data_IF_016562634980
#
_entry.id   IF_016562634980
#
_cell.length_a   1.000
_cell.length_b   1.000
_cell.length_c   1.000
_cell.angle_alpha   90.00
_cell.angle_beta   90.00
_cell.angle_gamma   90.00
#
_symmetry.space_group_name_H-M   'P 1'
#
loop_
_entity.id
_entity.type
_entity.pdbx_description
1 polymer ?
#
# COMPACT_ATOMS: atom_id res chain seq x y z
N UNK A 1 -17.04 41.64 37.44
CA UNK A 1 -15.95 42.50 36.66
C UNK A 1 -16.49 41.45 35.01
N UNK A 2 -15.88 42.43 34.17
CA UNK A 2 -16.45 42.30 32.45
C UNK A 2 -14.81 42.63 31.59
N UNK A 3 -15.44 41.65 30.53
CA UNK A 3 -14.65 42.19 28.77
C UNK A 3 -13.06 41.27 28.97
N UNK A 4 -12.79 40.59 28.28
CA UNK A 4 -13.08 40.94 26.77
C UNK A 4 -12.47 40.30 25.89
N UNK A 5 -13.21 39.54 24.82
CA UNK A 5 -12.91 39.20 23.62
C UNK A 5 -12.07 39.82 22.56
N UNK A 6 -10.90 38.89 22.19
CA UNK A 6 -10.56 39.42 21.08
C UNK A 6 -10.24 38.18 19.66
N UNK A 7 -11.31 38.51 18.56
CA UNK A 7 -11.37 37.86 17.76
C UNK A 7 -9.68 38.10 16.73
N UNK A 8 -9.07 36.97 15.96
CA UNK A 8 -8.75 37.46 14.69
C UNK A 8 -6.89 36.63 14.46
N UNK A 9 -6.83 35.54 13.56
CA UNK A 9 -6.25 35.11 12.47
C UNK A 9 -6.36 33.95 12.32
N UNK A 10 -7.84 33.51 10.94
CA UNK A 10 -8.22 32.33 10.34
C UNK A 10 -6.44 32.31 9.46
N UNK A 11 -5.49 31.36 10.21
CA UNK A 11 -4.43 31.15 9.25
C UNK A 11 -5.39 29.83 8.22
N UNK A 12 -5.48 30.00 6.90
CA UNK A 12 -5.59 29.03 6.08
C UNK A 12 -4.87 27.87 6.41
N UNK A 13 -5.01 26.64 6.57
CA UNK A 13 -4.99 25.20 6.50
C UNK A 13 -4.34 25.60 4.64
N UNK A 14 -3.04 25.50 4.58
CA UNK A 14 -2.11 25.07 2.97
C UNK A 14 -1.68 23.38 3.59
N UNK A 15 -2.51 22.82 3.41
CA UNK A 15 -1.50 21.54 4.12
C UNK A 15 -2.03 19.86 3.26
N UNK A 16 -3.12 20.54 1.88
CA UNK A 16 -3.41 19.53 1.26
C UNK A 16 -2.85 18.95 0.08
N UNK A 17 -0.96 19.71 -0.23
CA UNK A 17 -0.18 19.44 -1.40
C UNK A 17 0.50 17.90 -0.78
N UNK A 18 0.98 17.71 -0.16
CA UNK A 18 2.12 16.74 0.10
C UNK A 18 1.20 15.10 0.10
N UNK A 19 0.50 14.84 -0.19
CA UNK A 19 0.34 13.42 -0.43
C UNK A 19 -0.15 13.71 -2.26
N UNK A 20 -0.47 14.53 -2.98
CA UNK A 20 -1.01 14.27 -4.19
C UNK A 20 0.17 14.35 -5.16
N UNK A 21 1.23 14.54 -4.33
CA UNK A 21 2.50 14.51 -4.98
C UNK A 21 3.66 13.20 -4.79
N UNK A 22 2.65 11.77 -4.17
CA UNK A 22 3.64 10.96 -3.80
C UNK A 22 2.64 9.56 -4.54
N UNK A 23 1.53 9.69 -4.77
CA UNK A 23 0.39 9.06 -5.39
C UNK A 23 -0.04 9.20 -6.80
N UNK A 24 1.05 9.25 -7.60
CA UNK A 24 0.31 9.57 -8.77
C UNK A 24 -0.32 8.58 -9.73
N UNK A 25 -1.78 9.09 -9.16
CA UNK A 25 -2.37 9.29 -10.79
C UNK A 25 -2.08 9.52 -11.80
N UNK A 26 -1.80 9.08 -13.05
CA UNK A 26 -1.91 9.97 -14.06
C UNK A 26 -2.71 10.45 -14.49
N UNK A 27 -3.32 11.64 -14.26
CA UNK A 27 -3.67 12.73 -14.46
C UNK A 27 -3.32 14.09 -14.38
N UNK A 28 -2.80 14.38 -15.44
CA UNK A 28 -1.92 15.73 -15.84
C UNK A 28 -3.05 16.72 -15.71
N UNK A 29 -3.00 17.70 -15.18
CA UNK A 29 -3.51 18.82 -14.56
C UNK A 29 -2.45 19.69 -14.30
N UNK A 30 -2.14 20.16 -15.19
CA UNK A 30 -1.49 21.31 -15.55
C UNK A 30 -2.19 22.54 -15.13
N UNK A 31 -2.00 23.37 -13.96
CA UNK A 31 -2.55 24.79 -13.93
C UNK A 31 -2.16 25.80 -14.74
N UNK A 32 -2.99 25.84 -16.17
CA UNK A 32 -2.59 26.51 -17.05
C UNK A 32 -2.58 28.22 -16.10
N UNK A 33 -1.62 28.60 -16.42
CA UNK A 33 -1.86 30.38 -16.10
C UNK A 33 -2.59 30.96 -17.22
N UNK A 34 -3.36 31.40 -16.47
CA UNK A 34 -3.87 32.56 -17.67
C UNK A 34 -3.31 33.16 -18.67
N UNK A 35 -3.14 33.35 -19.86
CA UNK A 35 -2.81 34.29 -20.71
C UNK A 35 -3.60 35.17 -21.09
N UNK A 36 -3.11 36.40 -21.09
CA UNK A 36 -3.80 37.85 -20.96
C UNK A 36 -4.90 38.02 -22.13
N UNK A 37 -6.40 39.04 -21.55
CA UNK A 37 -7.13 38.52 -22.67
C UNK A 37 -6.85 39.13 -24.16
N UNK A 38 -6.65 37.93 -24.68
CA UNK A 38 -6.92 38.09 -26.54
C UNK A 38 -8.45 38.57 -27.07
N UNK A 39 -7.93 39.87 -28.32
CA UNK A 39 -9.35 40.98 -28.46
C UNK A 39 -9.89 39.53 -29.19
N UNK A 40 -11.34 39.93 -29.36
CA UNK A 40 -12.19 39.11 -29.85
C UNK A 40 -12.52 38.46 -31.42
N UNK A 41 -12.08 37.33 -31.54
CA UNK A 41 -12.11 36.57 -33.35
C UNK A 41 -13.40 35.95 -33.26
N UNK A 42 -14.19 36.62 -34.26
CA UNK A 42 -15.25 36.26 -34.88
C UNK A 42 -15.18 34.42 -35.29
N UNK A 43 -16.68 34.17 -35.33
CA UNK A 43 -16.83 32.53 -35.07
C UNK A 43 -16.80 32.30 -36.75
N UNK A 44 -15.76 31.54 -37.11
CA UNK A 44 -15.95 31.04 -38.45
C UNK A 44 -16.81 29.71 -37.94
N UNK A 45 -17.82 29.19 -39.17
CA UNK A 45 -18.93 28.54 -38.81
C UNK A 45 -18.16 27.17 -39.54
N UNK A 46 -18.09 26.10 -39.09
CA UNK A 46 -17.30 24.42 -39.48
C UNK A 46 -18.68 24.09 -39.79
N UNK A 47 -18.61 23.44 -40.91
CA UNK A 47 -19.52 22.12 -41.46
C UNK A 47 -19.61 21.21 -41.09
N UNK A 48 -21.13 20.77 -40.81
CA UNK A 48 -21.62 19.47 -40.41
C UNK A 48 -21.68 18.48 -41.38
N UNK A 49 -20.77 17.51 -40.06
CA UNK A 49 -20.43 16.48 -40.85
C UNK A 49 -21.83 15.48 -40.73
N UNK A 50 -22.76 14.94 -42.18
CA UNK A 50 -23.58 14.63 -41.92
C UNK A 50 -23.16 13.05 -41.50
N UNK A 51 -23.43 12.86 -40.41
CA UNK A 51 -23.84 11.10 -39.77
C UNK A 51 -24.82 10.31 -41.33
N UNK A 52 -24.58 8.65 -41.69
CA UNK A 52 -25.25 8.15 -42.57
C UNK A 52 -26.22 6.90 -41.60
N UNK A 53 -27.51 7.37 -41.91
CA UNK A 53 -28.42 7.07 -41.72
C UNK A 53 -28.23 5.29 -41.96
N UNK A 54 -28.59 4.77 -40.89
CA UNK A 54 -28.32 2.73 -40.61
C UNK A 54 -30.23 2.74 -41.01
N UNK A 55 -30.73 1.31 -41.98
CA UNK A 55 -32.02 1.34 -42.13
C UNK A 55 -32.39 0.46 -40.60
N UNK A 56 -33.75 0.38 -40.49
CA UNK A 56 -34.32 -0.18 -39.48
C UNK A 56 -34.06 -1.85 -39.14
N UNK A 57 -34.07 -2.17 -38.40
CA UNK A 57 -33.96 -3.51 -38.32
C UNK A 57 -35.09 -4.00 -37.59
N UNK A 58 -35.77 -5.13 -38.04
CA UNK A 58 -36.84 -6.00 -38.48
C UNK A 58 -36.82 -6.35 -36.92
N UNK A 59 -38.54 -6.29 -36.53
CA UNK A 59 -38.97 -6.51 -35.37
C UNK A 59 -39.38 -8.06 -35.25
N UNK A 60 -38.37 -8.91 -34.68
CA UNK A 60 -39.27 -10.08 -34.61
C UNK A 60 -39.75 -10.46 -33.50
N UNK A 61 -40.86 -11.10 -33.34
CA UNK A 61 -42.47 -11.32 -32.17
C UNK A 61 -42.23 -12.32 -31.47
N UNK A 62 -42.18 -11.93 -30.38
CA UNK A 62 -43.06 -12.74 -29.72
C UNK A 62 -42.08 -13.87 -28.75
N UNK A 63 -41.25 -13.81 -27.80
CA UNK A 63 -40.86 -14.46 -27.11
C UNK A 63 -41.43 -14.15 -25.40
N UNK A 64 -42.61 -14.85 -25.11
CA UNK A 64 -43.59 -14.79 -23.74
C UNK A 64 -42.51 -15.12 -22.78
N UNK A 65 -42.03 -14.17 -21.77
CA UNK A 65 -41.49 -14.37 -20.84
C UNK A 65 -42.37 -14.85 -20.01
N UNK A 66 -41.65 -15.95 -19.70
CA UNK A 66 -42.37 -16.88 -18.27
C UNK A 66 -41.55 -16.49 -16.80
N UNK A 67 -42.61 -15.93 -16.00
CA UNK A 67 -42.69 -15.28 -15.00
C UNK A 67 -42.43 -15.66 -13.97
N UNK A 68 -41.94 -16.90 -13.80
CA UNK A 68 -41.77 -17.54 -12.25
C UNK A 68 -40.95 -16.51 -11.16
N UNK A 69 -41.06 -17.23 -9.75
CA UNK A 69 -40.48 -16.21 -8.95
C UNK A 69 -38.96 -16.24 -8.83
N UNK A 70 -38.31 -14.90 -9.00
CA UNK A 70 -37.02 -14.77 -9.20
C UNK A 70 -36.60 -15.55 -7.95
N UNK A 71 -34.87 -16.40 -7.88
CA UNK A 71 -34.60 -16.77 -6.70
C UNK A 71 -33.51 -15.96 -6.42
N UNK A 72 -33.47 -15.44 -5.15
CA UNK A 72 -32.39 -15.08 -4.69
C UNK A 72 -31.23 -15.20 -5.01
N UNK A 73 -30.87 -16.60 -5.28
CA UNK A 73 -29.45 -16.62 -6.17
C UNK A 73 -29.63 -16.19 -7.48
N UNK A 74 -30.71 -16.30 -8.46
CA UNK A 74 -30.65 -15.77 -9.56
C UNK A 74 -30.85 -14.20 -9.31
N UNK A 75 -31.18 -13.42 -8.67
CA UNK A 75 -31.32 -12.25 -8.68
C UNK A 75 -30.05 -11.12 -7.70
N UNK A 76 -29.28 -12.03 -7.45
CA UNK A 76 -27.60 -11.97 -6.71
C UNK A 76 -26.97 -11.89 -8.29
N UNK A 77 -27.22 -13.20 -9.05
CA UNK A 77 -26.51 -13.60 -10.61
C UNK A 77 -26.59 -11.99 -11.51
N UNK A 78 -27.74 -11.65 -11.96
CA UNK A 78 -27.97 -10.47 -12.36
C UNK A 78 -27.62 -9.32 -11.71
N UNK A 79 -27.37 -8.58 -10.77
CA UNK A 79 -26.27 -8.07 -9.90
C UNK A 79 -25.15 -7.83 -10.65
N UNK A 80 -24.25 -8.92 -10.68
CA UNK A 80 -23.04 -9.74 -10.86
C UNK A 80 -22.76 -9.08 -12.42
N UNK A 81 -23.96 -9.42 -13.54
CA UNK A 81 -24.15 -9.74 -14.24
C UNK A 81 -24.50 -8.28 -15.11
N UNK A 82 -25.19 -7.39 -14.30
CA UNK A 82 -25.21 -5.93 -14.78
C UNK A 82 -24.04 -4.66 -14.89
N UNK A 83 -23.61 -4.52 -16.65
CA UNK A 83 -22.55 -3.67 -16.17
C UNK A 83 -23.48 -2.09 -15.81
N UNK A 84 -22.76 -2.05 -14.56
CA UNK A 84 -23.04 -0.80 -13.28
C UNK A 84 -23.41 0.39 -14.44
N UNK A 85 -24.47 0.88 -14.47
CA UNK A 85 -25.10 1.24 -14.78
C UNK A 85 -24.85 2.76 -13.78
N UNK A 86 -24.61 3.99 -13.71
CA UNK A 86 -23.97 4.29 -12.48
C UNK A 86 -22.94 4.59 -11.70
N UNK A 87 -21.62 4.50 -11.45
CA UNK A 87 -21.20 4.80 -10.23
C UNK A 87 -21.13 4.83 -8.67
N UNK A 88 -22.37 4.54 -8.30
CA UNK A 88 -22.15 4.89 -7.23
C UNK A 88 -22.17 2.81 -6.15
N UNK A 89 -21.40 2.91 -5.19
CA UNK A 89 -21.36 1.38 -4.61
C UNK A 89 -22.49 1.32 -4.04
N UNK A 90 -22.65 0.14 -3.59
CA UNK A 90 -24.42 -0.41 -3.18
C UNK A 90 -23.76 -0.32 -1.54
N UNK A 91 -24.61 0.28 -0.74
CA UNK A 91 -24.37 0.89 0.91
C UNK A 91 -24.47 -0.50 1.38
N UNK A 92 -23.48 -1.44 1.34
CA UNK A 92 -23.51 -3.18 2.14
C UNK A 92 -22.63 -3.31 3.22
N UNK A 93 -23.23 -3.41 4.88
CA UNK A 93 -22.64 -3.50 5.92
C UNK A 93 -21.37 -4.48 5.43
N UNK A 94 -20.21 -4.28 6.36
CA UNK A 94 -19.15 -5.43 6.87
C UNK A 94 -18.36 -4.86 8.22
N UNK A 95 -17.57 -5.71 8.42
CA UNK A 95 -16.81 -5.23 9.61
C UNK A 95 -15.24 -3.94 9.50
N UNK A 96 -15.60 -3.42 9.89
CA UNK A 96 -13.90 -2.59 9.89
C UNK A 96 -13.20 -3.78 10.13
N UNK A 97 -11.81 -3.12 9.27
CA UNK A 97 -10.84 -3.98 9.59
C UNK A 97 -10.03 -3.31 10.76
N UNK A 98 -10.06 -2.18 10.55
CA UNK A 98 -9.14 -1.65 12.32
C UNK A 98 -10.19 -1.48 13.63
N UNK A 99 -9.68 -2.46 14.73
CA UNK A 99 -10.25 -2.55 15.72
C UNK A 99 -9.50 -1.15 16.76
N UNK A 100 -10.40 -0.66 17.59
CA UNK A 100 -9.94 0.14 19.01
C UNK A 100 -10.11 -0.84 20.48
N UNK A 101 -9.03 -0.16 21.28
CA UNK A 101 -8.74 -0.71 22.08
C UNK A 101 -9.59 -0.47 23.36
N UNK A 102 -9.71 -0.75 24.32
CA UNK A 102 -10.40 -0.78 25.70
C UNK A 102 -10.01 0.89 25.83
N UNK A 103 -8.80 1.75 25.34
CA UNK A 103 -8.54 2.94 25.48
C UNK A 103 -8.94 3.80 24.52
N UNK A 104 -9.71 3.38 23.78
CA UNK A 104 -10.02 4.22 22.18
C UNK A 104 -9.20 3.65 21.19
N UNK A 105 -8.12 3.58 21.06
CA UNK A 105 -6.41 3.62 20.01
C UNK A 105 -7.14 3.44 18.85
N UNK A 106 -6.51 2.93 17.53
CA UNK A 106 -6.69 2.36 17.16
C UNK A 106 -5.88 1.21 17.08
N UNK A 107 -5.62 -0.06 16.91
CA UNK A 107 -5.08 -1.39 16.90
C UNK A 107 -4.83 -1.21 15.32
N UNK A 108 -3.81 -1.54 15.11
CA UNK A 108 -3.17 -1.35 13.43
C UNK A 108 -3.09 -2.77 13.20
N UNK A 109 -3.64 -3.10 12.00
CA UNK A 109 -3.34 -4.49 11.12
C UNK A 109 -2.23 -4.99 11.35
N UNK A 110 -1.55 -6.16 11.32
CA UNK A 110 0.00 -6.38 11.14
C UNK A 110 -0.32 -7.51 9.66
N UNK A 111 -1.20 -7.34 9.08
CA UNK A 111 -1.22 -7.84 7.61
C UNK A 111 -1.21 -7.05 6.59
N UNK A 112 -1.48 -7.15 5.16
CA UNK A 112 -1.61 -6.51 3.86
C UNK A 112 -3.25 -6.12 4.25
N UNK A 113 -3.31 -4.57 4.66
CA UNK A 113 -4.54 -4.10 4.43
C UNK A 113 -5.57 -4.19 3.35
N UNK A 114 -5.12 -4.58 2.00
CA UNK A 114 -5.54 -4.89 1.22
C UNK A 114 -6.67 -6.47 1.35
N UNK A 115 -5.47 -7.20 1.55
CA UNK A 115 -5.87 -8.48 1.82
C UNK A 115 -6.69 -8.83 3.03
N UNK A 116 -6.84 -8.03 3.98
CA UNK A 116 -7.75 -7.95 5.28
C UNK A 116 -8.78 -7.77 5.02
N UNK A 117 -9.09 -7.04 3.83
CA UNK A 117 -10.30 -5.63 2.95
C UNK A 117 -11.32 -7.16 2.37
N UNK A 118 -10.34 -7.85 1.64
CA UNK A 118 -11.09 -9.05 1.06
C UNK A 118 -11.43 -10.25 1.63
N UNK A 119 -10.93 -10.11 2.80
CA UNK A 119 -11.99 -11.22 3.70
C UNK A 119 -13.06 -10.18 4.68
N UNK A 120 -13.45 -9.74 4.26
CA UNK A 120 -14.53 -8.75 5.07
C UNK A 120 -15.59 -8.15 4.13
N UNK A 121 -14.77 -8.21 2.72
CA UNK A 121 -16.17 -7.81 1.46
C UNK A 121 -17.17 -8.43 1.10
N UNK A 122 -17.86 -7.99 1.71
CA UNK A 122 -19.51 -8.85 1.32
C UNK A 122 -19.63 -8.93 0.08
N UNK A 123 -19.09 -8.39 -1.44
CA UNK A 123 -19.10 -9.11 -2.36
C UNK A 123 -18.31 -10.20 -2.74
N UNK A 124 -17.84 -10.58 -2.05
CA UNK A 124 -16.75 -11.73 -2.20
C UNK A 124 -17.43 -12.68 -1.29
N UNK A 125 -17.07 -14.30 -1.77
CA UNK A 125 -17.28 -15.37 -0.76
C UNK A 125 -15.84 -16.17 -0.71
N UNK A 126 -16.12 -16.99 0.11
CA UNK A 126 -15.03 -17.79 0.48
C UNK A 126 -14.46 -18.64 -0.40
N UNK A 127 -15.04 -18.96 -2.01
CA UNK A 127 -13.96 -19.05 -2.61
C UNK A 127 -13.63 -18.70 -3.87
N UNK A 128 -14.02 -17.18 -3.60
CA UNK A 128 -13.15 -16.15 -4.30
C UNK A 128 -11.91 -16.20 -3.73
N UNK A 129 -11.83 -15.97 -2.26
CA UNK A 129 -10.54 -15.75 -1.32
C UNK A 129 -9.99 -16.78 -1.85
N UNK A 130 -10.48 -18.43 -1.44
CA UNK A 130 -9.50 -19.10 -2.08
C UNK A 130 -8.78 -18.87 -3.45
N UNK A 131 -9.12 -18.62 -4.31
CA UNK A 131 -8.14 -18.55 -5.57
C UNK A 131 -7.69 -17.56 -5.78
N UNK A 132 -7.38 -16.46 -4.63
CA UNK A 132 -6.32 -15.23 -4.55
C UNK A 132 -5.40 -15.67 -4.48
N UNK A 133 -5.41 -17.12 -3.64
CA UNK A 133 -4.08 -17.90 -3.20
C UNK A 133 -2.70 -17.49 -3.87
N UNK A 134 -3.09 -18.12 -4.96
CA UNK A 134 -1.74 -17.90 -6.74
C UNK A 134 -1.41 -16.43 -6.31
N UNK A 135 -1.93 -15.76 -6.52
CA UNK A 135 -1.84 -14.23 -6.66
C UNK A 135 -1.10 -13.60 -5.43
N UNK A 136 -1.39 -14.06 -4.28
CA UNK A 136 -0.71 -13.61 -3.01
C UNK A 136 0.66 -13.93 -2.95
N UNK A 137 0.75 -15.40 -3.03
CA UNK A 137 1.97 -15.58 -3.04
C UNK A 137 2.96 -15.38 -4.89
N UNK A 138 2.37 -15.26 -5.67
CA UNK A 138 2.95 -14.37 -6.55
C UNK A 138 3.36 -12.79 -5.73
N UNK A 139 2.77 -12.37 -5.81
CA UNK A 139 3.18 -10.87 -5.39
C UNK A 139 3.69 -11.04 -4.20
N UNK A 140 3.82 -11.76 -3.19
CA UNK A 140 4.82 -12.24 -2.29
C UNK A 140 6.33 -12.19 -2.20
N UNK A 141 6.41 -13.17 -3.76
CA UNK A 141 7.48 -13.33 -4.32
C UNK A 141 8.20 -12.57 -4.90
N UNK A 142 7.53 -11.34 -5.47
CA UNK A 142 7.94 -10.19 -5.85
C UNK A 142 8.36 -9.21 -4.82
N UNK A 143 8.05 -8.89 -3.71
CA UNK A 143 7.85 -8.29 -2.44
C UNK A 143 9.26 -8.66 -2.41
N UNK A 144 9.64 -10.05 -2.01
CA UNK A 144 10.93 -10.87 -1.89
C UNK A 144 12.02 -10.59 -2.30
N UNK A 145 11.76 -10.34 -3.84
CA UNK A 145 12.83 -10.03 -4.79
C UNK A 145 12.94 -8.49 -4.67
N UNK A 146 12.28 -7.92 -4.55
CA UNK A 146 12.33 -6.52 -4.41
C UNK A 146 12.99 -5.96 -3.05
N UNK A 147 12.67 -6.41 -2.07
CA UNK A 147 14.08 -7.06 -0.65
C UNK A 147 15.04 -7.13 -1.34
N UNK A 148 15.56 -8.52 -1.67
CA UNK A 148 16.66 -8.71 -2.30
C UNK A 148 17.29 -7.82 -3.20
N UNK A 149 16.79 -6.98 -4.05
CA UNK A 149 17.63 -6.14 -4.75
C UNK A 149 17.42 -4.69 -4.54
N UNK A 150 16.86 -4.14 -3.14
CA UNK A 150 17.27 -2.93 -2.56
C UNK A 150 17.73 -3.58 -0.97
N UNK A 151 18.57 -4.39 -0.97
CA UNK A 151 19.12 -4.46 0.15
C UNK A 151 19.77 -3.23 1.05
N UNK A 152 20.88 -2.76 0.09
CA UNK A 152 21.68 -1.15 0.54
C UNK A 152 20.11 -0.29 0.82
N UNK A 153 19.01 0.14 0.30
CA UNK A 153 18.01 0.26 0.64
C UNK A 153 17.17 0.34 2.32
N UNK A 154 17.17 -1.45 2.07
CA UNK A 154 16.59 -1.48 3.29
C UNK A 154 17.36 -1.54 4.52
N UNK A 155 19.08 -1.32 4.52
CA UNK A 155 19.70 -1.49 5.46
C UNK A 155 20.17 0.13 6.11
N UNK A 156 19.22 1.36 5.15
CA UNK A 156 19.14 2.77 5.35
C UNK A 156 18.01 2.82 6.18
N UNK A 157 17.35 2.27 6.33
CA UNK A 157 15.47 1.59 6.54
C UNK A 157 16.03 1.58 7.92
N UNK A 158 16.51 0.35 8.07
CA UNK A 158 17.21 0.13 9.65
C UNK A 158 17.97 0.70 10.54
N UNK A 159 18.65 1.35 9.74
CA UNK A 159 19.32 2.25 10.29
C UNK A 159 18.85 3.57 10.52
N UNK A 160 17.77 3.85 10.71
CA UNK A 160 16.71 4.81 11.16
C UNK A 160 16.49 5.94 9.92
N UNK A 161 16.43 5.32 8.68
CA UNK A 161 16.34 6.57 7.38
C UNK A 161 14.94 7.61 7.75
N UNK A 162 14.00 6.88 7.86
CA UNK A 162 12.49 7.75 8.25
C UNK A 162 12.76 8.07 9.63
N UNK A 163 13.37 7.46 10.59
CA UNK A 163 13.15 8.02 11.92
C UNK A 163 14.27 9.42 12.27
N UNK A 164 14.66 9.90 10.86
CA UNK A 164 15.58 11.43 10.75
C UNK A 164 14.78 12.10 9.78
N UNK A 165 13.97 11.77 9.27
CA UNK A 165 13.07 12.63 8.73
C UNK A 165 12.62 14.00 9.19
N UNK A 166 13.33 15.13 8.86
CA UNK A 166 12.32 15.94 9.27
C UNK A 166 12.15 17.21 8.52
N UNK A 167 10.12 17.54 8.67
CA UNK A 167 9.58 18.12 6.94
C UNK A 167 10.31 19.43 6.98
N UNK A 168 11.03 19.95 8.10
CA UNK A 168 11.27 20.94 7.74
C UNK A 168 12.64 21.10 7.01
N UNK A 169 12.79 19.95 6.57
CA UNK A 169 14.44 20.03 6.29
C UNK A 169 14.30 19.14 4.93
N UNK A 170 14.09 19.63 3.38
CA UNK A 170 13.18 19.19 2.22
C UNK A 170 14.84 17.97 2.00
N UNK A 171 16.26 18.08 1.92
CA UNK A 171 17.05 16.66 1.93
C UNK A 171 16.84 15.74 2.31
N UNK A 172 15.94 15.79 3.38
CA UNK A 172 16.05 14.28 4.97
C UNK A 172 14.99 13.68 4.28
N UNK A 173 13.88 14.36 3.74
CA UNK A 173 12.34 14.02 3.16
C UNK A 173 12.59 13.71 1.56
N UNK A 174 13.69 14.15 1.03
CA UNK A 174 13.43 13.61 -0.32
C UNK A 174 14.22 12.29 -0.45
N UNK A 175 15.36 12.34 0.93
CA UNK A 175 16.27 11.02 0.61
C UNK A 175 15.38 9.85 1.41
N UNK A 176 14.72 9.68 2.01
CA UNK A 176 13.16 8.80 2.97
C UNK A 176 12.66 9.16 1.35
N UNK A 177 12.43 9.53 0.89
CA UNK A 177 11.35 9.08 -0.28
C UNK A 177 12.12 8.14 -1.27
N UNK A 178 13.32 8.53 -1.61
CA UNK A 178 14.26 7.77 -2.49
C UNK A 178 14.07 5.97 -1.75
N UNK A 179 14.57 6.16 -0.61
CA UNK A 179 14.41 5.07 -0.36
C UNK A 179 13.30 4.28 -0.20
N UNK A 180 11.98 4.73 -0.22
CA UNK A 180 10.65 4.17 0.17
C UNK A 180 9.83 4.04 -0.93
N UNK A 181 10.55 4.78 -2.54
CA UNK A 181 9.79 4.69 -3.98
C UNK A 181 10.26 3.05 -4.19
N UNK A 182 10.92 2.58 -4.69
CA UNK A 182 10.84 1.35 -5.33
C UNK A 182 9.67 0.42 -4.59
N UNK A 183 10.07 0.69 -3.12
CA UNK A 183 8.99 -0.16 -2.76
C UNK A 183 7.32 0.22 -3.01
N UNK A 184 7.00 1.45 -3.18
CA UNK A 184 5.87 1.93 -3.71
C UNK A 184 5.23 1.33 -4.88
N UNK A 185 5.95 1.29 -5.59
CA UNK A 185 5.94 0.77 -7.59
C UNK A 185 5.55 -0.90 -7.57
N UNK A 186 5.29 -1.37 -6.24
CA UNK A 186 4.44 -2.77 -6.72
C UNK A 186 3.09 -2.64 -6.49
N UNK A 187 2.54 -1.63 -5.75
CA UNK A 187 1.18 -1.21 -6.41
C UNK A 187 0.69 -2.12 -4.99
N UNK A 188 -0.95 -2.22 -5.14
CA UNK A 188 -1.75 -3.19 -4.01
C UNK A 188 -2.00 -4.32 -4.48
N UNK A 189 -2.27 -5.85 -3.80
CA UNK A 189 -2.84 -6.59 -4.38
C UNK A 189 -4.49 -6.32 -4.77
N UNK A 190 -5.09 -5.42 -4.49
CA UNK A 190 -6.22 -4.94 -4.76
C UNK A 190 -6.33 -4.87 -6.57
N UNK A 191 -5.19 -4.32 -6.94
CA UNK A 191 -4.74 -3.64 -8.44
C UNK A 191 -4.63 -5.29 -9.33
N UNK A 192 -3.80 -5.94 -8.59
CA UNK A 192 -3.19 -7.01 -8.93
C UNK A 192 -4.17 -8.12 -9.51
N UNK A 193 -4.95 -8.21 -8.39
CA UNK A 193 -6.89 -9.19 -8.51
C UNK A 193 -7.16 -8.69 -9.49
N UNK A 194 -7.89 -7.13 -9.52
CA UNK A 194 -8.34 -6.57 -11.18
C UNK A 194 -7.62 -7.30 -12.42
N UNK A 195 -6.35 -6.61 -12.26
CA UNK A 195 -5.71 -6.59 -13.41
C UNK A 195 -5.54 -8.27 -14.00
N UNK A 196 -5.65 -9.14 -13.13
CA UNK A 196 -6.18 -10.06 -13.65
C UNK A 196 -7.24 -10.87 -13.17
N UNK A 197 -8.13 -10.50 -13.34
CA UNK A 197 -9.81 -10.41 -13.78
C UNK A 197 -10.52 -11.58 -12.74
N UNK A 198 -9.60 -11.87 -11.27
CA UNK A 198 -10.19 -11.97 -10.04
C UNK A 198 -11.28 -10.88 -9.65
N UNK A 199 -11.17 -9.74 -9.64
CA UNK A 199 -12.19 -8.68 -8.84
C UNK A 199 -13.26 -8.37 -10.37
N UNK A 200 -14.47 -8.52 -9.97
CA UNK A 200 -15.27 -7.22 -10.77
C UNK A 200 -14.94 -5.88 -10.76
N UNK A 201 -14.76 -4.93 -11.51
CA UNK A 201 -15.34 -3.59 -11.10
C UNK A 201 -15.63 -3.09 -9.43
N UNK A 202 -16.84 -3.22 -9.35
CA UNK A 202 -17.87 -3.50 -8.49
C UNK A 202 -17.09 -4.09 -7.25
N UNK A 203 -17.12 -5.51 -7.22
CA UNK A 203 -15.74 -6.37 -6.00
C UNK A 203 -14.33 -5.25 -5.93
N UNK A 204 -13.71 -4.67 -7.05
CA UNK A 204 -12.45 -3.81 -6.65
C UNK A 204 -12.93 -2.92 -6.00
N UNK A 205 -13.60 -1.67 -6.37
CA UNK A 205 -14.12 -0.45 -5.65
C UNK A 205 -14.90 -0.77 -4.40
N UNK A 206 -15.02 -1.58 -4.15
CA UNK A 206 -15.79 -1.77 -3.01
C UNK A 206 -15.00 -2.47 -1.65
N UNK A 207 -13.41 -3.28 -2.05
CA UNK A 207 -12.50 -3.36 -1.78
C UNK A 207 -11.29 -2.05 -1.23
N UNK A 208 -11.33 -1.28 -2.47
CA UNK A 208 -10.80 0.53 -2.10
C UNK A 208 -11.82 0.63 -0.79
N UNK A 209 -13.30 1.11 -0.85
CA UNK A 209 -13.72 1.42 -0.13
C UNK A 209 -13.15 1.22 1.48
N UNK A 210 -13.33 0.00 1.81
CA UNK A 210 -12.82 -0.51 2.88
C UNK A 210 -11.20 0.05 3.25
N UNK A 211 -10.39 -0.42 2.40
CA UNK A 211 -9.35 0.11 2.85
C UNK A 211 -8.98 1.51 2.85
N UNK A 212 -9.77 2.02 2.24
CA UNK A 212 -10.03 3.80 2.33
C UNK A 212 -10.08 4.50 3.66
N UNK A 213 -11.07 3.61 4.24
CA UNK A 213 -12.00 4.12 5.50
C UNK A 213 -10.80 4.04 7.02
N UNK A 214 -10.26 2.62 6.41
CA UNK A 214 -9.27 2.30 7.41
C UNK A 214 -7.82 3.14 7.65
N UNK A 215 -7.49 3.39 6.20
CA UNK A 215 -6.46 4.38 6.15
C UNK A 215 -6.51 5.68 6.68
N UNK A 216 -7.79 6.34 6.75
CA UNK A 216 -8.79 7.57 7.22
C UNK A 216 -8.27 7.02 8.52
N UNK A 217 -8.85 5.98 9.21
CA UNK A 217 -8.94 6.25 10.36
C UNK A 217 -7.33 6.13 11.16
N UNK A 218 -6.30 5.29 10.49
CA UNK A 218 -4.71 5.44 10.86
C UNK A 218 -4.11 6.72 10.94
N UNK A 219 -4.69 7.37 9.51
CA UNK A 219 -4.52 8.77 9.99
C UNK A 219 -4.56 9.57 10.80
N UNK A 220 -6.23 9.68 10.94
CA UNK A 220 -6.58 10.30 12.30
C UNK A 220 -5.92 9.92 13.56
N UNK A 221 -5.51 8.47 13.91
CA UNK A 221 -5.01 8.46 15.00
C UNK A 221 -3.42 9.02 15.64
N UNK A 222 -3.00 8.97 13.71
CA UNK A 222 -0.77 9.30 14.22
C UNK A 222 -1.71 11.03 14.07
N UNK A 223 -2.47 11.67 13.27
CA UNK A 223 -2.49 12.56 13.96
C UNK A 223 -2.76 13.01 15.43
N UNK A 224 -4.07 12.56 16.11
CA UNK A 224 -4.21 12.60 17.03
C UNK A 224 -3.04 12.46 17.96
N UNK A 225 -2.33 11.22 17.89
CA UNK A 225 -1.21 10.95 18.41
C UNK A 225 0.21 12.03 18.73
N UNK A 226 0.48 12.73 17.49
CA UNK A 226 1.29 13.19 17.38
C UNK A 226 0.74 14.90 17.52
N UNK A 227 0.00 15.14 18.23
CA UNK A 227 -0.72 16.35 18.61
C UNK A 227 -0.71 16.17 20.30
N UNK A 228 -0.70 15.22 20.78
CA UNK A 228 -0.99 14.74 22.43
C UNK A 228 0.72 14.64 22.33
N UNK A 229 1.45 14.76 22.15
CA UNK A 229 2.90 14.57 22.58
C UNK A 229 3.25 16.37 22.78
N UNK A 230 3.66 15.94 24.20
CA UNK A 230 3.66 17.11 25.21
C UNK A 230 5.49 17.29 25.33
N UNK A 231 6.22 16.68 24.56
CA UNK A 231 7.72 17.09 24.72
C UNK A 231 7.90 18.63 23.63
N UNK A 232 8.47 19.51 24.12
CA UNK A 232 8.53 20.50 23.18
C UNK A 232 9.77 20.74 22.73
N UNK A 233 10.91 19.79 22.80
CA UNK A 233 11.81 19.15 22.13
C UNK A 233 11.43 18.58 20.89
N UNK A 234 10.56 17.56 21.47
CA UNK A 234 10.03 16.64 19.97
C UNK A 234 9.90 17.11 18.76
N UNK A 235 9.84 15.89 17.69
CA UNK A 235 9.72 16.96 16.47
C UNK A 235 8.02 17.09 16.49
N UNK A 236 8.16 18.37 15.55
CA UNK A 236 6.99 18.82 15.15
C UNK A 236 5.70 17.90 14.40
N UNK A 237 4.17 17.92 14.94
CA UNK A 237 3.74 17.13 14.82
C UNK A 237 3.44 16.61 12.83
N UNK A 238 3.68 17.09 12.40
CA UNK A 238 3.46 16.86 10.74
C UNK A 238 4.76 16.17 10.37
N UNK A 239 6.34 16.33 11.52
CA UNK A 239 7.20 15.06 11.17
C UNK A 239 6.83 13.61 11.08
N UNK A 240 6.22 13.59 12.47
CA UNK A 240 6.03 12.31 12.95
C UNK A 240 4.44 11.67 12.02
N UNK A 241 3.72 12.46 11.56
CA UNK A 241 2.77 11.93 10.62
C UNK A 241 3.36 11.34 9.63
N UNK A 242 4.06 12.26 8.66
CA UNK A 242 5.25 12.17 7.66
C UNK A 242 5.96 10.79 8.06
N UNK A 243 6.83 10.23 8.98
CA UNK A 243 7.70 9.50 9.38
C UNK A 243 6.59 8.33 9.29
N UNK A 244 5.55 8.14 10.19
CA UNK A 244 4.59 7.02 10.32
C UNK A 244 3.88 6.45 8.80
N UNK A 245 3.30 7.54 7.87
CA UNK A 245 3.13 7.66 6.40
C UNK A 245 4.07 6.59 5.81
N UNK A 246 5.47 7.32 6.15
CA UNK A 246 6.38 6.77 5.17
C UNK A 246 6.56 4.88 5.98
N UNK A 247 6.68 4.94 6.89
CA UNK A 247 7.15 3.88 7.73
C UNK A 247 5.48 2.82 7.16
N UNK A 248 4.69 2.96 7.14
CA UNK A 248 3.41 2.01 6.10
C UNK A 248 4.06 1.55 4.94
N UNK A 249 4.20 2.53 3.95
CA UNK A 249 4.59 1.86 2.55
C UNK A 249 5.99 0.71 2.66
N UNK A 250 6.93 1.15 3.89
CA UNK A 250 8.29 -0.22 4.35
C UNK A 250 7.61 -1.15 5.18
N UNK A 251 6.31 -1.03 5.66
CA UNK A 251 5.75 -2.49 6.87
C UNK A 251 5.89 -3.50 6.43
N UNK A 252 4.98 -3.95 4.86
CA UNK A 252 5.39 -5.04 3.89
C UNK A 252 6.36 -5.88 3.59
N UNK A 253 7.73 -4.67 3.38
CA UNK A 253 9.29 -4.86 2.90
C UNK A 253 9.38 -5.76 4.00
N UNK A 254 9.93 -4.62 5.12
CA UNK A 254 10.61 -5.00 6.45
C UNK A 254 9.85 -6.45 7.28
N UNK A 255 8.47 -6.72 6.84
CA UNK A 255 8.22 -7.92 7.52
C UNK A 255 8.38 -9.08 6.59
N UNK A 256 8.42 -9.04 5.62
CA UNK A 256 9.07 -10.05 4.07
C UNK A 256 10.85 -10.32 4.14
N UNK A 257 11.09 -9.02 4.46
CA UNK A 257 12.95 -9.11 4.93
C UNK A 257 13.19 -9.68 6.45
N UNK A 258 12.20 -9.87 7.60
CA UNK A 258 12.34 -10.09 8.53
C UNK A 258 11.59 -11.80 8.68
N UNK A 259 10.77 -11.75 7.89
CA UNK A 259 10.52 -13.60 7.76
C UNK A 259 11.89 -13.72 6.86
N UNK A 260 11.89 -13.65 5.91
CA UNK A 260 13.60 -13.95 5.15
C UNK A 260 14.56 -14.36 6.54
N UNK A 261 14.92 -13.17 7.24
CA UNK A 261 15.45 -13.44 8.37
C UNK A 261 15.71 -14.70 9.25
N UNK A 262 14.10 -15.18 9.49
CA UNK A 262 13.67 -15.67 10.37
C UNK A 262 14.13 -17.25 9.74
N UNK A 263 13.34 -17.29 9.01
CA UNK A 263 13.58 -18.85 7.56
C UNK A 263 15.38 -18.78 7.34
N UNK A 264 16.19 -17.97 7.42
CA UNK A 264 17.49 -18.33 7.15
C UNK A 264 18.33 -18.92 7.95
N UNK A 265 17.87 -17.77 9.48
CA UNK A 265 18.41 -18.37 10.63
C UNK A 265 18.30 -19.61 10.99
N UNK A 266 17.33 -20.86 10.78
CA UNK A 266 17.00 -21.78 11.02
C UNK A 266 17.60 -22.88 10.07
N UNK A 267 18.14 -22.42 9.18
CA UNK A 267 18.96 -23.02 8.23
C UNK A 267 20.71 -22.85 8.12
N UNK A 268 20.98 -21.65 8.68
CA UNK A 268 21.94 -20.89 8.16
C UNK A 268 23.30 -21.50 7.94
N UNK A 269 23.66 -22.55 8.28
CA UNK A 269 24.58 -23.78 7.56
C UNK A 269 24.76 -23.55 6.10
N UNK A 270 23.50 -24.06 5.88
CA UNK A 270 23.22 -24.52 4.64
C UNK A 270 22.82 -23.19 3.55
N UNK A 271 22.61 -22.43 4.39
CA UNK A 271 22.58 -21.22 3.50
C UNK A 271 23.46 -20.32 3.31
N UNK A 272 25.22 -20.61 4.02
CA UNK A 272 26.22 -20.24 3.98
C UNK A 272 26.61 -20.90 3.36
N UNK A 273 26.89 -21.98 2.79
CA UNK A 273 27.51 -23.31 2.10
C UNK A 273 26.87 -22.83 0.58
N UNK A 274 25.39 -22.77 0.33
CA UNK A 274 24.95 -22.27 -0.80
C UNK A 274 25.08 -21.07 -1.09
N UNK A 275 25.74 -20.03 -0.37
CA UNK A 275 25.60 -18.61 -0.80
C UNK A 275 27.01 -18.30 -1.24
N UNK A 276 26.73 -17.49 -2.91
CA UNK A 276 27.98 -17.15 -3.61
C UNK A 276 28.25 -16.08 -2.92
N UNK A 277 28.84 -16.22 -1.34
CA UNK A 277 29.57 -14.82 -0.95
C UNK A 277 31.26 -15.37 -0.81
N UNK A 278 32.05 -13.98 -0.70
CA UNK A 278 33.21 -13.83 -0.64
C UNK A 278 33.92 -14.79 0.66
N UNK A 279 35.02 -14.98 0.73
CA UNK A 279 36.08 -15.65 2.09
C UNK A 279 35.70 -14.68 3.27
N UNK A 280 35.98 -13.43 2.91
CA UNK A 280 36.02 -12.66 4.46
C UNK A 280 34.32 -12.68 4.86
N UNK A 281 33.32 -11.94 3.92
CA UNK A 281 31.99 -12.52 4.19
C UNK A 281 31.46 -13.92 4.75
N UNK A 282 32.21 -14.86 4.14
CA UNK A 282 32.13 -16.25 4.50
C UNK A 282 32.60 -16.52 6.60
N UNK A 283 33.62 -15.81 6.54
CA UNK A 283 34.01 -15.77 8.20
C UNK A 283 33.23 -14.88 9.28
N UNK A 284 32.75 -13.46 8.73
CA UNK A 284 32.01 -12.87 9.39
C UNK A 284 30.49 -13.43 9.46
N UNK A 285 30.18 -14.92 8.60
CA UNK A 285 28.84 -15.30 8.76
C UNK A 285 28.89 -16.64 9.82
N UNK A 286 30.28 -17.21 9.87
CA UNK A 286 30.74 -18.40 10.64
C UNK A 286 31.26 -17.62 11.85
N UNK A 287 31.59 -16.24 12.11
CA UNK A 287 31.80 -15.86 13.45
C UNK A 287 30.17 -15.75 14.20
N UNK A 288 29.50 -15.27 13.20
CA UNK A 288 27.69 -14.96 13.85
C UNK A 288 27.24 -15.83 13.91
N UNK A 289 27.58 -17.57 13.45
CA UNK A 289 26.51 -18.93 13.02
C UNK A 289 26.29 -19.03 15.15
N UNK A 290 27.17 -18.66 15.69
CA UNK A 290 26.79 -19.30 16.99
C UNK A 290 26.20 -18.50 17.83
N UNK A 291 25.89 -16.83 17.55
CA UNK A 291 24.58 -16.02 18.00
C UNK A 291 23.32 -16.25 18.02
N UNK A 292 23.37 -16.48 16.31
CA UNK A 292 22.29 -17.02 15.30
C UNK A 292 21.39 -18.69 16.27
N UNK A 293 22.63 -19.49 15.91
CA UNK A 293 21.84 -20.76 16.82
C UNK A 293 21.85 -21.29 17.93
N UNK A 294 22.15 -20.09 19.07
CA UNK A 294 21.86 -19.99 20.46
C UNK A 294 20.83 -18.83 20.95
N UNK A 295 20.29 -18.30 20.00
CA UNK A 295 19.52 -17.33 20.16
C UNK A 295 18.10 -18.36 20.26
N UNK A 296 17.05 -18.04 21.45
CA UNK A 296 16.21 -18.77 22.19
C UNK A 296 14.77 -18.44 21.55
N UNK A 297 14.89 -16.79 20.88
CA UNK A 297 12.92 -16.25 20.45
C UNK A 297 13.17 -16.25 18.83
N UNK A 298 12.19 -16.66 18.30
CA UNK A 298 12.24 -15.99 16.76
C UNK A 298 12.32 -14.98 16.46
N UNK A 299 12.52 -13.86 17.05
CA UNK A 299 12.66 -12.88 17.43
C UNK A 299 14.35 -12.11 17.91
N UNK A 300 14.64 -13.16 18.49
CA UNK A 300 16.35 -12.78 19.13
C UNK A 300 17.24 -13.72 18.03
N UNK A 301 16.54 -14.73 16.89
CA UNK A 301 17.28 -14.98 15.90
C UNK A 301 17.22 -13.92 14.43
N UNK A 302 16.09 -13.35 14.53
CA UNK A 302 15.92 -12.27 13.37
C UNK A 302 16.84 -10.87 13.74
N UNK A 303 17.01 -10.70 15.32
CA UNK A 303 17.88 -9.70 15.61
C UNK A 303 19.30 -9.67 15.32
N UNK A 304 19.82 -11.10 15.54
CA UNK A 304 21.00 -11.84 15.26
C UNK A 304 21.67 -11.95 13.92
N UNK A 305 20.66 -12.43 13.09
CA UNK A 305 20.54 -12.42 11.57
C UNK A 305 20.89 -10.84 11.15
N UNK A 306 19.69 -9.66 11.54
CA UNK A 306 20.46 -8.30 11.48
C UNK A 306 21.68 -8.06 11.76
N UNK A 307 22.55 -8.44 12.43
CA UNK A 307 23.97 -7.94 13.21
C UNK A 307 24.35 -8.83 12.15
N UNK A 308 24.27 -9.99 11.43
CA UNK A 308 25.33 -10.74 11.07
C UNK A 308 25.26 -9.75 9.39
N UNK A 309 23.72 -9.90 8.88
CA UNK A 309 23.61 -9.20 7.84
C UNK A 309 24.47 -7.67 7.63
N UNK A 310 24.40 -7.01 8.88
CA UNK A 310 24.77 -5.76 8.76
C UNK A 310 26.47 -5.44 8.75
N UNK A 311 27.14 -6.81 8.95
CA UNK A 311 28.46 -6.85 9.36
C UNK A 311 29.34 -7.40 7.79
N UNK A 312 28.64 -7.79 7.02
CA UNK A 312 28.74 -7.98 5.45
C UNK A 312 28.63 -6.91 4.80
N UNK A 313 29.48 -7.00 3.68
CA UNK A 313 29.82 -6.13 2.30
C UNK A 313 28.40 -6.50 1.53
N UNK A 314 28.10 -5.10 1.15
CA UNK A 314 26.44 -5.14 0.54
C UNK A 314 25.96 -6.48 -0.69
N UNK A 315 27.05 -6.72 -1.45
CA UNK A 315 27.00 -7.73 -2.24
C UNK A 315 26.90 -9.06 -1.18
N UNK A 316 27.87 -9.07 -0.39
CA UNK A 316 27.58 -10.35 0.98
C UNK A 316 25.99 -10.78 1.09
N UNK A 317 25.70 -9.39 1.45
CA UNK A 317 24.39 -9.35 2.31
C UNK A 317 23.06 -9.60 1.41
N UNK A 318 23.14 -9.61 -0.06
CA UNK A 318 22.32 -9.82 -1.35
C UNK A 318 22.53 -11.31 -1.53
N UNK A 319 23.80 -11.57 -1.83
CA UNK A 319 24.19 -13.26 -1.77
C UNK A 319 23.43 -13.83 -0.85
N UNK A 320 23.36 -13.69 0.31
CA UNK A 320 22.98 -14.37 1.15
C UNK A 320 21.52 -14.51 1.73
N UNK A 321 20.91 -13.27 1.37
CA UNK A 321 19.24 -13.67 0.96
C UNK A 321 18.87 -14.35 -0.05
N UNK A 322 19.73 -14.13 -1.40
CA UNK A 322 19.12 -14.86 -2.51
C UNK A 322 19.60 -16.51 -2.18
N UNK A 323 20.84 -16.81 -1.55
CA UNK A 323 20.44 -18.12 -0.35
C UNK A 323 19.22 -18.77 0.28
N UNK A 324 18.84 -17.88 1.18
CA UNK A 324 18.15 -18.12 1.93
C UNK A 324 16.69 -18.45 0.83
N UNK A 325 16.15 -17.77 -0.17
CA UNK A 325 15.51 -18.03 -1.33
C UNK A 325 15.64 -19.41 -1.94
N UNK A 326 16.69 -19.61 -2.38
CA UNK A 326 16.96 -20.88 -2.93
C UNK A 326 17.78 -21.95 -2.36
N UNK A 327 16.98 -21.88 -0.54
CA UNK A 327 17.20 -22.87 -0.30
C UNK A 327 15.75 -23.70 0.62
N UNK A 328 15.22 -23.05 0.14
CA UNK A 328 13.71 -23.13 0.56
C UNK A 328 12.95 -24.62 0.68
#
# INVERSE_FOLDING_TARGET
>A
MAKTRILGATTAIKSVAILALLGGAPGVAIAQIAPPPSTPRTPQATPEAQNPVLPPAMRRPGATADTGPESAADQARRLFNTPARSGELPELPYEPIGKRDDAGNLIMIQDDPHYVALTVNPLLDDDAIERFRGTVAARRNRLEQGVIEHTSLMRQVLDGAINRVDVARPDTLQSAIAVVRPFQEMGSLTEDLRAEGYLTEQQWRFNWKIVGEYEQAVRAEVMRLANENDDPNGPAPMTKVTRAVLGEYLRLPLDVYNDLLGEGAGRLGDVIAAAAITDDDRAIAQDHAGAVGTASTAEARVQAMQALTGAMSPEGHKALLEAIVATR
#
